data_IF_013387826855
#
_entry.id   IF_013387826855
#
_cell.length_a   1.000
_cell.length_b   1.000
_cell.length_c   1.000
_cell.angle_alpha   90.00
_cell.angle_beta   90.00
_cell.angle_gamma   90.00
#
_symmetry.space_group_name_H-M   'P 1'
#
loop_
_entity.id
_entity.type
_entity.pdbx_description
1 polymer ?
#
# COMPACT_ATOMS: atom_id res chain seq x y z
N UNK A 1 -36.03 -18.40 20.12
CA UNK A 1 -35.63 -17.26 20.66
C UNK A 1 -34.47 -17.06 21.49
N UNK A 2 -32.91 -17.02 20.79
CA UNK A 2 -32.19 -16.56 21.78
C UNK A 2 -31.41 -15.81 21.29
N UNK A 3 -32.02 -14.73 21.64
CA UNK A 3 -31.82 -13.36 22.17
C UNK A 3 -30.06 -13.08 22.40
N UNK A 4 -28.84 -12.74 20.82
CA UNK A 4 -27.78 -12.92 21.75
C UNK A 4 -27.46 -11.52 22.21
N UNK A 5 -27.39 -11.63 23.42
CA UNK A 5 -27.09 -10.37 24.30
C UNK A 5 -25.37 -9.78 23.64
N UNK A 6 -25.50 -8.81 22.92
CA UNK A 6 -24.95 -7.77 22.61
C UNK A 6 -24.07 -7.49 23.87
N UNK A 7 -22.71 -7.76 24.30
CA UNK A 7 -21.73 -7.69 25.07
C UNK A 7 -21.20 -5.92 25.26
N UNK A 8 -21.82 -5.30 25.97
CA UNK A 8 -21.63 -4.11 26.26
C UNK A 8 -19.78 -3.60 26.33
N UNK A 9 -18.84 -4.58 26.05
CA UNK A 9 -17.63 -4.50 26.22
C UNK A 9 -17.23 -3.58 25.00
N UNK A 10 -16.00 -2.69 25.39
CA UNK A 10 -15.60 -1.61 24.52
C UNK A 10 -14.68 -2.88 23.73
N UNK A 11 -15.28 -2.81 22.37
CA UNK A 11 -13.97 -3.59 21.61
C UNK A 11 -13.35 -3.03 20.37
N UNK A 12 -11.93 -2.93 20.34
CA UNK A 12 -11.12 -1.75 20.06
C UNK A 12 -10.65 -2.99 18.77
N UNK A 13 -10.22 -2.52 16.88
CA UNK A 13 -10.04 -3.18 16.46
C UNK A 13 -8.65 -2.22 15.67
N UNK A 14 -7.31 -3.11 15.56
CA UNK A 14 -5.91 -2.19 14.96
C UNK A 14 -5.30 -3.15 13.39
N UNK A 15 -5.07 -2.29 12.92
CA UNK A 15 -4.24 -2.52 11.42
C UNK A 15 -2.89 -1.91 11.88
N UNK A 16 -1.89 -2.57 11.65
CA UNK A 16 -0.57 -2.05 11.67
C UNK A 16 -0.20 -2.69 10.56
N UNK A 17 1.07 -1.71 10.01
CA UNK A 17 1.94 -1.80 8.42
C UNK A 17 3.01 -0.86 8.98
N UNK A 18 4.34 -1.42 8.06
CA UNK A 18 5.23 -0.92 8.36
C UNK A 18 6.58 -1.01 6.51
N UNK A 19 6.86 -0.33 5.99
CA UNK A 19 7.42 -0.26 4.70
C UNK A 19 8.27 -1.71 4.55
N UNK A 20 8.94 -2.70 5.63
CA UNK A 20 9.46 -3.66 5.38
C UNK A 20 8.52 -4.75 6.08
N UNK A 21 7.21 -4.43 6.33
CA UNK A 21 6.82 -5.47 7.54
C UNK A 21 7.13 -5.90 8.52
N UNK A 22 7.82 -5.80 9.17
CA UNK A 22 8.90 -6.85 10.55
C UNK A 22 8.50 -5.72 11.43
N UNK A 23 9.75 -4.82 11.77
CA UNK A 23 10.14 -4.55 13.26
C UNK A 23 9.05 -4.04 13.61
N UNK A 24 8.52 -2.65 13.10
CA UNK A 24 7.83 -1.81 14.07
C UNK A 24 6.33 -2.28 13.74
N UNK A 25 5.69 -2.83 12.35
CA UNK A 25 4.87 -3.59 12.18
C UNK A 25 4.06 -4.20 13.39
N UNK A 26 5.52 -5.30 13.59
CA UNK A 26 5.12 -6.35 15.44
C UNK A 26 4.88 -5.38 16.50
N UNK A 27 6.46 -4.71 16.34
CA UNK A 27 6.24 -3.58 17.89
C UNK A 27 4.80 -2.68 17.95
N UNK A 28 4.37 -2.35 17.24
CA UNK A 28 3.05 -1.41 17.11
C UNK A 28 1.95 -2.67 17.49
N UNK A 29 1.77 -3.76 16.76
CA UNK A 29 0.87 -4.75 17.61
C UNK A 29 0.84 -4.67 19.00
N UNK A 30 1.84 -5.30 19.85
CA UNK A 30 2.34 -5.43 20.72
C UNK A 30 2.28 -4.46 21.80
N UNK A 31 2.62 -3.60 21.68
CA UNK A 31 2.30 -2.24 22.24
C UNK A 31 0.83 -1.79 22.69
N UNK A 32 0.53 -1.61 21.27
CA UNK A 32 -1.52 -1.61 21.47
C UNK A 32 -1.86 -2.84 22.26
N UNK A 33 -1.65 -3.94 22.11
CA UNK A 33 -2.25 -5.03 23.07
C UNK A 33 -1.77 -4.73 24.35
N UNK A 34 -0.72 -4.72 24.36
CA UNK A 34 -0.07 -4.78 26.22
C UNK A 34 -0.79 -3.56 26.79
N UNK A 35 -1.01 -2.59 26.12
CA UNK A 35 -1.96 -1.47 26.82
C UNK A 35 -3.71 -1.20 26.67
N UNK A 36 -3.90 -2.40 25.80
CA UNK A 36 -5.71 -2.84 26.01
C UNK A 36 -5.45 -3.43 26.93
N UNK A 37 -4.66 -4.55 27.60
CA UNK A 37 -4.70 -5.49 28.05
C UNK A 37 -4.62 -4.66 29.80
N UNK A 38 -4.01 -3.72 29.79
CA UNK A 38 -3.50 -3.06 31.30
C UNK A 38 -5.05 -1.72 31.66
N UNK A 39 -5.40 -1.65 30.20
CA UNK A 39 -6.92 -0.92 30.05
C UNK A 39 -8.19 -1.97 30.37
N UNK A 40 -8.58 -3.29 30.51
CA UNK A 40 -8.67 -3.69 30.18
C UNK A 40 -10.04 -4.02 29.13
N UNK A 41 -9.66 -3.71 28.10
CA UNK A 41 -10.30 -3.54 26.66
C UNK A 41 -9.88 -4.41 25.94
N UNK A 42 -11.01 -5.13 25.06
CA UNK A 42 -10.96 -6.20 23.88
C UNK A 42 -10.07 -5.53 22.65
N UNK A 43 -8.99 -6.10 22.54
CA UNK A 43 -8.52 -5.53 21.34
C UNK A 43 -8.11 -7.05 19.92
N UNK A 44 -8.22 -6.39 18.78
CA UNK A 44 -7.98 -7.59 18.34
C UNK A 44 -6.65 -6.62 16.71
N UNK A 45 -5.63 -7.41 16.45
CA UNK A 45 -5.10 -6.18 15.59
C UNK A 45 -4.40 -7.48 14.47
N UNK A 46 -4.27 -7.00 13.19
CA UNK A 46 -4.53 -7.10 12.05
C UNK A 46 -2.89 -6.45 12.28
N UNK A 47 -2.33 -7.64 11.37
CA UNK A 47 -0.98 -6.99 10.86
C UNK A 47 -0.41 -7.29 9.54
N UNK A 48 -0.30 -6.25 8.91
CA UNK A 48 -0.04 -6.25 7.54
C UNK A 48 1.52 -6.12 7.53
N UNK A 49 1.94 -7.50 7.67
CA UNK A 49 3.81 -7.63 7.47
C UNK A 49 4.44 -8.32 6.19
N UNK A 50 5.75 -8.31 6.00
CA UNK A 50 6.50 -9.36 4.95
C UNK A 50 6.50 -10.54 4.58
N UNK A 51 5.41 -11.59 5.63
CA UNK A 51 4.86 -12.62 5.74
C UNK A 51 3.34 -12.63 5.40
N UNK A 52 2.81 -11.66 4.96
CA UNK A 52 1.41 -11.63 4.61
C UNK A 52 0.83 -10.85 5.15
N UNK A 53 -0.92 -10.90 5.53
CA UNK A 53 -1.76 -10.49 6.56
C UNK A 53 -1.75 -11.55 7.90
N UNK A 54 -2.25 -11.56 8.65
CA UNK A 54 -1.76 -12.14 10.24
C UNK A 54 -3.18 -11.72 10.78
N UNK A 55 -3.86 -12.38 11.07
CA UNK A 55 -5.18 -12.16 12.12
C UNK A 55 -6.22 -11.02 11.61
N UNK A 56 -6.64 -11.48 10.35
CA UNK A 56 -7.58 -10.62 9.76
C UNK A 56 -8.82 -10.68 10.28
N UNK A 57 -8.99 -8.80 10.28
CA UNK A 57 -10.75 -8.48 10.70
C UNK A 57 -11.72 -8.86 10.13
N UNK A 58 -12.39 -9.81 10.58
CA UNK A 58 -13.86 -10.07 9.70
C UNK A 58 -14.94 -9.20 9.85
N UNK A 59 -15.79 -9.04 8.73
CA UNK A 59 -16.62 -8.30 8.70
C UNK A 59 -17.67 -8.23 10.14
N UNK A 60 -18.07 -9.73 10.82
CA UNK A 60 -17.98 -9.68 11.89
C UNK A 60 -17.13 -8.67 13.13
N UNK A 61 -16.29 -8.81 13.17
CA UNK A 61 -15.05 -8.15 13.76
C UNK A 61 -15.38 -6.46 13.55
N UNK A 62 -15.81 -6.57 12.50
CA UNK A 62 -15.96 -4.63 12.54
C UNK A 62 -17.20 -4.11 12.61
N UNK A 63 -18.15 -5.46 12.46
CA UNK A 63 -19.75 -4.51 13.02
C UNK A 63 -19.01 -4.61 14.75
N UNK A 64 -19.01 -5.41 15.23
CA UNK A 64 -18.85 -5.77 16.79
C UNK A 64 -17.69 -4.20 17.40
N UNK A 65 -17.02 -3.71 16.29
CA UNK A 65 -16.30 -2.87 16.54
C UNK A 65 -16.74 -1.65 17.39
N UNK A 66 -15.97 -0.82 18.36
CA UNK A 66 -16.17 0.93 19.10
C UNK A 66 -15.77 1.43 18.26
N UNK A 67 -14.58 1.22 18.06
CA UNK A 67 -13.38 2.03 16.80
C UNK A 67 -12.08 1.30 16.14
N UNK A 68 -11.77 1.71 15.93
CA UNK A 68 -10.35 1.04 14.69
C UNK A 68 -9.39 2.00 14.66
N UNK A 69 -8.20 1.44 15.29
CA UNK A 69 -6.89 2.22 15.10
C UNK A 69 -6.07 1.39 13.27
N UNK A 70 -5.91 2.46 12.36
CA UNK A 70 -4.99 2.14 11.54
C UNK A 70 -4.03 3.21 11.68
N UNK A 71 -2.57 2.29 12.19
CA UNK A 71 -1.13 2.43 12.77
C UNK A 71 -0.14 2.24 11.49
N UNK A 72 -0.20 3.24 10.27
CA UNK A 72 0.26 2.44 9.14
C UNK A 72 1.41 3.70 8.51
N UNK A 73 2.18 3.21 8.01
CA UNK A 73 3.13 4.14 6.81
C UNK A 73 3.42 3.98 5.77
N UNK A 74 2.58 2.42 5.34
CA UNK A 74 1.88 2.06 3.71
C UNK A 74 0.42 2.18 3.72
N UNK A 75 -0.12 2.03 2.19
CA UNK A 75 -0.88 1.88 2.11
C UNK A 75 -1.75 1.01 2.84
N UNK A 76 -2.96 0.74 3.43
CA UNK A 76 -3.96 -0.28 3.77
C UNK A 76 -5.26 -0.36 3.20
N UNK A 77 -6.12 -1.05 2.83
CA UNK A 77 -7.38 -0.95 3.06
C UNK A 77 -8.49 -0.63 3.98
N UNK A 78 -8.67 0.27 4.00
CA UNK A 78 -9.51 0.78 4.46
C UNK A 78 -10.93 1.48 4.85
N UNK A 79 -11.45 1.34 3.10
CA UNK A 79 -12.44 1.12 2.67
C UNK A 79 -13.67 0.50 3.41
N UNK A 80 -13.38 -1.24 4.07
CA UNK A 80 -14.08 -1.95 5.03
C UNK A 80 -14.64 -1.19 6.34
N UNK A 81 -13.47 -0.31 6.42
CA UNK A 81 -14.37 0.26 7.53
C UNK A 81 -15.09 1.96 7.99
N UNK A 82 -16.29 1.68 6.71
CA UNK A 82 -17.21 2.85 6.03
C UNK A 82 -18.22 2.74 7.43
N UNK A 83 -18.55 4.12 7.82
CA UNK A 83 -18.96 4.43 8.90
C UNK A 83 -18.83 3.97 10.11
N UNK A 84 -17.57 3.82 10.64
CA UNK A 84 -16.85 3.42 12.05
C UNK A 84 -15.93 4.42 12.11
N UNK A 85 -15.76 4.49 13.55
CA UNK A 85 -14.75 5.55 14.11
C UNK A 85 -13.18 5.00 14.08
N UNK A 86 -12.64 5.62 12.94
CA UNK A 86 -11.40 5.21 12.84
C UNK A 86 -9.93 6.35 13.00
N UNK A 87 -8.96 6.02 13.48
CA UNK A 87 -8.28 7.01 13.93
C UNK A 87 -6.93 6.27 13.45
N UNK A 88 -6.52 7.16 12.08
CA UNK A 88 -5.20 6.93 11.21
C UNK A 88 -4.10 7.50 11.81
N UNK A 89 -3.31 7.09 11.72
CA UNK A 89 -1.58 7.00 12.38
C UNK A 89 -0.38 7.09 11.72
N UNK A 90 0.65 6.98 11.83
CA UNK A 90 1.57 6.38 11.68
C UNK A 90 1.92 5.69 12.35
N UNK A 91 2.82 4.63 11.81
CA UNK A 91 3.15 3.24 12.89
C UNK A 91 3.88 3.15 14.07
N UNK A 92 4.35 4.18 13.89
CA UNK A 92 5.64 4.64 15.08
C UNK A 92 4.54 4.91 16.47
N UNK A 93 3.58 5.89 15.98
CA UNK A 93 2.79 6.46 16.85
C UNK A 93 1.40 5.22 17.74
N UNK A 94 1.76 4.46 17.29
CA UNK A 94 1.17 2.98 17.51
C UNK A 94 2.11 2.49 18.61
N UNK A 95 3.55 2.78 18.40
CA UNK A 95 3.98 2.12 19.30
C UNK A 95 4.23 3.02 21.07
N UNK A 96 4.34 4.46 20.52
CA UNK A 96 4.94 5.54 21.56
C UNK A 96 3.96 6.01 22.25
N UNK A 97 2.50 6.01 21.91
CA UNK A 97 1.30 6.46 22.20
C UNK A 97 -0.04 5.42 22.20
N UNK A 98 0.22 4.18 22.70
CA UNK A 98 -0.64 3.17 22.23
C UNK A 98 -2.13 3.61 23.10
N UNK A 99 -2.51 4.14 24.77
CA UNK A 99 -2.83 4.74 25.15
C UNK A 99 -4.00 5.65 24.64
N UNK A 100 -3.42 6.66 24.18
CA UNK A 100 -3.96 7.77 23.58
C UNK A 100 -5.21 7.21 22.60
N UNK A 101 -4.35 6.82 21.37
CA UNK A 101 -5.06 5.77 20.40
C UNK A 101 -6.24 4.81 20.42
N UNK A 102 -5.84 4.21 22.18
CA UNK A 102 -6.77 3.42 22.58
C UNK A 102 -8.72 4.33 23.03
N UNK A 103 -7.78 5.21 23.29
CA UNK A 103 -8.98 6.58 24.30
C UNK A 103 -9.45 7.17 23.09
N UNK A 104 -8.88 7.29 21.61
CA UNK A 104 -9.44 8.09 20.63
C UNK A 104 -10.36 6.99 19.84
N UNK A 105 -10.13 5.83 19.75
CA UNK A 105 -10.95 5.11 18.97
C UNK A 105 -12.23 4.68 19.61
N UNK A 106 -12.06 4.68 21.50
CA UNK A 106 -13.65 4.29 22.10
C UNK A 106 -13.94 6.04 22.06
N UNK A 107 -13.89 7.11 21.57
CA UNK A 107 -14.64 8.88 21.14
C UNK A 107 -15.53 8.01 20.37
N UNK A 108 -16.52 7.95 20.91
CA UNK A 108 -17.96 7.81 19.87
C UNK A 108 -18.57 9.33 19.55
N UNK A 109 -17.83 10.16 20.09
CA UNK A 109 -18.48 11.29 19.78
C UNK A 109 -17.22 11.61 18.52
N UNK A 110 -16.92 11.38 17.75
CA UNK A 110 -16.20 11.58 16.78
C UNK A 110 -17.44 11.19 15.60
N UNK A 111 -16.87 11.62 14.28
CA UNK A 111 -17.38 11.50 13.14
C UNK A 111 -17.09 10.32 12.30
N UNK A 112 -18.01 9.51 11.97
CA UNK A 112 -17.69 8.19 11.47
C UNK A 112 -16.58 8.55 10.31
N UNK A 113 -15.86 7.57 10.09
CA UNK A 113 -14.78 7.18 8.72
C UNK A 113 -15.86 7.19 7.48
N UNK A 114 -15.65 7.61 6.86
CA UNK A 114 -16.35 7.59 5.48
C UNK A 114 -15.50 6.79 4.06
N UNK A 115 -15.41 6.33 3.84
CA UNK A 115 -14.77 5.66 2.57
C UNK A 115 -14.79 6.43 1.61
N UNK A 116 -13.32 7.05 0.58
CA UNK A 116 -13.48 6.91 -0.58
C UNK A 116 -13.83 6.45 -1.55
N UNK A 117 -15.29 6.19 -1.80
CA UNK A 117 -16.15 6.02 -2.86
C UNK A 117 -17.13 6.88 -3.19
N UNK A 118 -16.40 7.22 -4.78
CA UNK A 118 -17.13 8.48 -4.96
C UNK A 118 -18.88 8.72 -4.78
N UNK A 119 -18.70 10.40 -3.98
CA UNK A 119 -19.50 10.61 -3.81
C UNK A 119 -20.79 10.39 -2.21
N UNK A 120 -19.90 11.58 -1.25
CA UNK A 120 -20.83 12.54 -1.10
C UNK A 120 -20.70 13.78 -0.79
N UNK A 121 -21.08 15.01 -1.15
CA UNK A 121 -20.63 15.83 -0.56
C UNK A 121 -21.07 16.29 1.10
N UNK A 122 -20.04 16.37 2.06
CA UNK A 122 -20.44 16.88 3.46
C UNK A 122 -19.47 17.63 3.76
N UNK A 123 -19.77 18.99 4.17
CA UNK A 123 -18.66 20.07 4.95
C UNK A 123 -18.79 19.21 6.25
N UNK A 124 -16.73 19.00 6.21
CA UNK A 124 -16.59 17.96 7.72
C UNK A 124 -15.51 19.38 7.77
N UNK A 125 -14.83 20.68 8.31
CA UNK A 125 -14.34 21.32 8.82
C UNK A 125 -14.47 20.09 10.42
N UNK A 126 -13.81 19.35 10.47
CA UNK A 126 -12.84 18.76 11.49
C UNK A 126 -11.84 17.74 11.24
N UNK A 127 -10.47 18.47 11.72
CA UNK A 127 -9.40 17.24 12.21
C UNK A 127 -9.10 15.94 11.12
N UNK A 128 -9.45 15.88 9.92
CA UNK A 128 -8.03 15.01 8.88
C UNK A 128 -6.99 15.97 8.99
N UNK A 129 -6.16 16.18 9.62
CA UNK A 129 -4.68 16.63 9.22
C UNK A 129 -4.73 15.69 7.96
N UNK A 130 -4.86 16.92 7.08
CA UNK A 130 -4.26 17.18 5.81
C UNK A 130 -2.55 16.86 6.15
N UNK A 131 -2.42 15.35 5.34
CA UNK A 131 -1.07 15.43 5.57
C UNK A 131 -0.32 16.09 4.76
N UNK A 132 0.62 16.84 5.59
CA UNK A 132 0.77 17.71 4.66
C UNK A 132 2.07 17.21 3.47
N UNK A 133 2.37 18.19 2.29
CA UNK A 133 2.15 17.68 1.13
C UNK A 133 3.88 16.46 1.05
N UNK A 134 4.52 17.07 1.81
CA UNK A 134 5.72 16.15 2.30
C UNK A 134 5.35 14.36 3.15
N UNK A 135 4.39 14.80 3.74
CA UNK A 135 4.29 13.78 4.75
C UNK A 135 3.10 12.66 3.30
N UNK A 136 2.42 12.90 2.40
CA UNK A 136 1.96 12.12 1.52
C UNK A 136 2.78 12.05 0.51
N UNK A 137 3.93 12.75 -0.11
CA UNK A 137 4.91 12.21 -0.97
C UNK A 137 5.65 11.10 -0.55
N UNK A 138 5.76 11.05 0.98
CA UNK A 138 6.26 10.10 1.92
C UNK A 138 5.53 8.65 2.01
N UNK A 139 4.38 9.01 2.10
CA UNK A 139 3.66 7.71 2.44
C UNK A 139 3.19 6.69 0.94
N UNK A 140 3.57 7.78 -0.30
CA UNK A 140 3.15 7.14 -1.52
C UNK A 140 4.83 6.59 -1.95
N UNK A 141 5.46 7.54 -1.70
CA UNK A 141 7.02 6.71 -2.14
C UNK A 141 7.10 5.37 -1.85
N UNK A 142 6.85 5.34 -0.04
CA UNK A 142 7.30 4.63 0.69
C UNK A 142 6.45 2.79 0.38
N UNK A 143 5.05 3.06 -0.14
CA UNK A 143 4.72 2.07 -0.42
C UNK A 143 5.21 1.59 -2.05
N UNK A 144 5.54 2.31 -2.76
CA UNK A 144 6.55 1.53 -3.80
C UNK A 144 7.57 1.02 -3.51
N UNK A 145 8.20 1.43 -2.55
CA UNK A 145 9.90 0.77 -2.58
C UNK A 145 9.21 -0.63 -1.12
N UNK A 146 8.34 0.11 -0.43
CA UNK A 146 8.00 -1.43 0.68
C UNK A 146 7.51 -2.27 -0.87
N UNK A 147 6.96 -2.45 -1.84
CA UNK A 147 6.69 -3.86 -2.95
C UNK A 147 7.41 -4.05 -3.59
N UNK A 148 8.54 -3.64 -3.40
CA UNK A 148 9.58 -3.17 -4.60
C UNK A 148 10.90 -3.91 -4.29
N UNK A 149 10.99 -4.26 -2.81
CA UNK A 149 12.07 -5.09 -1.67
C UNK A 149 11.82 -6.27 -1.94
N UNK A 150 11.19 -6.99 -2.06
CA UNK A 150 11.28 -8.88 -2.02
C UNK A 150 11.84 -8.74 -3.72
N UNK A 151 11.49 -7.90 -4.51
CA UNK A 151 12.75 -8.51 -5.79
C UNK A 151 13.93 -7.38 -5.62
N UNK A 152 14.39 -6.77 -5.20
CA UNK A 152 15.20 -6.12 -4.84
C UNK A 152 16.35 -7.42 -4.03
N UNK A 153 16.13 -8.42 -2.93
CA UNK A 153 16.44 -9.17 -2.08
C UNK A 153 16.40 -10.13 -2.96
N UNK A 154 15.10 -10.88 -3.50
CA UNK A 154 15.81 -12.14 -4.05
C UNK A 154 16.22 -11.89 -5.13
N UNK A 155 16.45 -10.98 -5.92
CA UNK A 155 17.06 -11.15 -7.13
C UNK A 155 18.58 -10.70 -6.79
N UNK A 156 18.84 -9.93 -5.55
CA UNK A 156 20.28 -9.57 -5.25
C UNK A 156 20.77 -11.10 -3.96
N UNK A 157 20.04 -11.91 -3.66
CA UNK A 157 20.88 -13.11 -3.32
C UNK A 157 21.33 -13.90 -4.59
N UNK A 158 20.01 -14.33 -5.76
CA UNK A 158 20.11 -14.89 -7.09
C UNK A 158 21.44 -14.97 -7.35
N UNK A 159 22.21 -13.41 -7.89
CA UNK A 159 23.15 -12.94 -8.17
C UNK A 159 24.16 -13.50 -7.28
N UNK A 160 24.22 -12.85 -6.05
CA UNK A 160 25.31 -13.32 -5.26
C UNK A 160 25.09 -14.60 -5.43
N UNK A 161 24.59 -15.53 -5.14
CA UNK A 161 24.98 -17.40 -5.59
C UNK A 161 25.49 -17.69 -7.22
N UNK A 162 25.42 -16.57 -7.72
CA UNK A 162 26.26 -16.88 -9.38
C UNK A 162 27.66 -16.86 -9.26
N UNK A 163 28.23 -15.91 -8.68
CA UNK A 163 29.30 -15.69 -7.62
C UNK A 163 30.26 -16.37 -7.35
N UNK A 164 29.48 -17.38 -6.83
CA UNK A 164 29.77 -18.37 -6.23
C UNK A 164 30.52 -19.62 -7.03
N UNK A 165 30.23 -19.75 -8.66
CA UNK A 165 30.26 -20.63 -9.25
C UNK A 165 31.26 -20.07 -10.28
N UNK A 166 32.19 -18.42 -10.27
CA UNK A 166 32.80 -17.65 -10.33
C UNK A 166 32.51 -16.65 -11.61
N UNK A 167 33.63 -15.46 -11.08
CA UNK A 167 32.81 -13.53 -11.52
C UNK A 167 32.32 -14.22 -13.33
N UNK A 168 32.58 -14.82 -13.95
CA UNK A 168 32.16 -14.64 -15.00
C UNK A 168 31.21 -15.83 -15.38
N UNK A 169 30.97 -16.52 -14.69
CA UNK A 169 30.09 -17.87 -14.74
C UNK A 169 28.58 -17.79 -15.44
N UNK A 170 28.40 -16.59 -15.36
CA UNK A 170 27.18 -16.50 -16.12
C UNK A 170 27.36 -15.93 -17.84
N UNK A 171 28.69 -15.86 -18.10
CA UNK A 171 28.39 -15.20 -19.51
C UNK A 171 29.20 -16.59 -20.40
N UNK A 172 28.25 -16.79 -21.52
CA UNK A 172 28.85 -17.57 -22.37
C UNK A 172 29.72 -17.88 -22.80
N UNK A 173 30.70 -16.94 -22.85
CA UNK A 173 31.64 -16.73 -23.47
C UNK A 173 33.31 -16.27 -22.71
N UNK A 174 32.84 -16.96 -21.92
CA UNK A 174 33.98 -17.07 -20.30
C UNK A 174 34.34 -18.74 -20.43
N UNK A 175 35.86 -18.72 -20.10
CA UNK A 175 36.21 -20.19 -19.26
C UNK A 175 35.35 -20.92 -18.19
N UNK A 176 34.55 -19.95 -17.63
CA UNK A 176 33.83 -20.22 -15.99
C UNK A 176 33.01 -20.18 -15.95
N UNK A 177 32.20 -20.57 -17.79
CA UNK A 177 30.36 -20.72 -18.47
C UNK A 177 29.75 -21.72 -17.35
N UNK A 178 28.92 -21.14 -16.42
CA UNK A 178 28.05 -22.35 -15.89
C UNK A 178 26.50 -22.43 -16.36
N UNK A 179 26.06 -23.52 -17.17
CA UNK A 179 24.37 -22.87 -17.69
C UNK A 179 23.70 -22.68 -16.71
N UNK A 180 24.08 -22.99 -15.15
CA UNK A 180 22.98 -23.08 -14.31
C UNK A 180 23.21 -21.51 -13.42
N UNK A 181 24.36 -21.44 -13.45
CA UNK A 181 24.78 -19.84 -13.00
C UNK A 181 24.08 -19.03 -14.08
N UNK A 182 24.63 -18.97 -15.15
CA UNK A 182 23.29 -18.08 -16.28
C UNK A 182 21.80 -17.81 -16.53
N UNK A 183 21.23 -19.15 -15.99
CA UNK A 183 20.06 -19.42 -15.32
C UNK A 183 19.49 -18.36 -14.57
N UNK A 184 20.46 -18.84 -13.35
CA UNK A 184 19.88 -17.84 -12.09
C UNK A 184 20.24 -16.49 -12.50
N UNK A 185 21.61 -15.88 -13.36
CA UNK A 185 21.36 -14.58 -13.82
C UNK A 185 20.32 -14.01 -14.24
N UNK A 186 20.00 -14.86 -14.97
CA UNK A 186 18.78 -14.44 -15.95
C UNK A 186 17.32 -14.18 -15.09
N UNK A 187 17.45 -14.53 -14.27
CA UNK A 187 16.21 -14.54 -13.01
C UNK A 187 16.61 -12.99 -12.34
N UNK A 188 17.61 -13.50 -11.67
CA UNK A 188 17.60 -12.17 -10.20
C UNK A 188 18.08 -10.89 -11.65
N UNK A 189 18.83 -10.62 -12.43
CA UNK A 189 19.24 -9.65 -12.81
C UNK A 189 18.46 -9.29 -14.09
N UNK A 190 17.72 -10.14 -14.97
CA UNK A 190 17.21 -9.37 -16.35
C UNK A 190 15.63 -9.65 -15.97
N UNK A 191 15.33 -10.37 -15.06
CA UNK A 191 13.80 -10.22 -14.46
C UNK A 191 13.49 -9.60 -13.06
N UNK A 192 14.29 -10.54 -12.24
CA UNK A 192 13.66 -9.46 -10.94
C UNK A 192 14.28 -8.14 -10.69
N UNK A 193 15.25 -7.83 -10.75
CA UNK A 193 16.07 -6.43 -11.27
C UNK A 193 15.02 -5.69 -12.16
N UNK A 194 14.70 -5.95 -12.90
CA UNK A 194 14.01 -5.56 -14.55
C UNK A 194 12.71 -5.28 -14.28
N UNK A 195 12.32 -5.51 -13.57
CA UNK A 195 10.68 -5.51 -12.46
C UNK A 195 10.88 -4.14 -11.14
N UNK A 196 11.99 -4.09 -10.69
CA UNK A 196 12.06 -3.35 -9.84
C UNK A 196 11.31 -1.74 -9.82
N UNK A 197 11.84 -1.08 -10.60
CA UNK A 197 11.68 0.27 -11.47
C UNK A 197 9.81 0.14 -11.27
N UNK A 198 9.42 -0.21 -12.60
CA UNK A 198 8.00 -0.41 -12.85
C UNK A 198 7.22 -1.02 -11.51
N UNK A 199 7.29 -1.83 -10.69
CA UNK A 199 6.78 -1.97 -9.77
C UNK A 199 6.80 -1.15 -8.46
N UNK A 200 7.69 -0.28 -8.69
CA UNK A 200 7.92 1.08 -7.42
C UNK A 200 7.14 2.15 -8.17
N UNK A 201 6.79 2.55 -9.57
CA UNK A 201 6.37 3.78 -10.47
C UNK A 201 4.42 3.17 -10.35
N UNK A 202 4.38 1.59 -10.46
CA UNK A 202 2.92 0.76 -10.33
C UNK A 202 2.24 1.10 -8.80
N UNK A 203 3.23 0.93 -7.40
CA UNK A 203 2.64 0.85 -6.49
C UNK A 203 2.47 2.29 -6.07
N UNK A 204 3.39 3.30 -6.19
CA UNK A 204 3.14 4.54 -6.10
C UNK A 204 2.01 5.43 -6.21
N UNK A 205 1.36 4.55 -7.91
CA UNK A 205 0.51 5.08 -8.37
C UNK A 205 -0.78 4.59 -8.03
N UNK A 206 -0.67 3.51 -7.81
CA UNK A 206 -1.70 2.52 -6.96
C UNK A 206 -1.82 3.43 -5.64
N UNK A 207 -0.74 3.63 -4.56
CA UNK A 207 -0.97 4.75 -3.36
C UNK A 207 -1.82 5.82 -3.72
N UNK A 208 -1.68 6.50 -4.69
CA UNK A 208 -2.19 7.90 -5.10
C UNK A 208 -3.45 7.54 -5.38
N UNK A 209 -4.09 6.50 -6.58
CA UNK A 209 -5.35 6.78 -7.14
C UNK A 209 -5.57 5.09 -6.93
N UNK A 210 -5.37 4.17 -6.65
CA UNK A 210 -6.10 2.74 -5.77
C UNK A 210 -5.62 1.46 -7.58
N UNK A 211 -6.53 1.21 -7.38
CA UNK A 211 -5.87 -0.31 -8.61
C UNK A 211 -5.95 0.22 -9.70
N UNK A 212 -6.82 1.19 -10.39
CA UNK A 212 -6.65 1.70 -11.53
C UNK A 212 -5.11 2.87 -11.63
N UNK A 213 -4.60 3.15 -10.57
CA UNK A 213 -3.70 3.58 -11.15
C UNK A 213 -1.89 2.78 -11.25
N UNK A 214 -2.37 1.54 -10.86
CA UNK A 214 -1.14 0.53 -10.88
C UNK A 214 -0.84 0.52 -12.79
N UNK A 215 -1.67 0.14 -13.68
CA UNK A 215 -1.29 -0.64 -14.77
C UNK A 215 -0.67 0.89 -15.41
N UNK A 216 -0.90 2.22 -15.18
CA UNK A 216 -0.31 2.93 -15.89
C UNK A 216 0.67 3.35 -14.99
N UNK A 217 0.77 3.37 -13.80
CA UNK A 217 2.03 3.32 -12.89
C UNK A 217 3.59 2.63 -13.45
N UNK A 218 2.90 1.50 -14.23
CA UNK A 218 3.63 0.40 -14.61
C UNK A 218 4.47 0.86 -15.41
N UNK A 219 3.52 0.31 -16.79
CA UNK A 219 3.73 0.78 -17.77
C UNK A 219 4.78 2.56 -17.79
N UNK A 220 4.80 3.23 -17.01
CA UNK A 220 5.41 4.76 -17.24
C UNK A 220 6.81 4.25 -16.05
N UNK A 221 6.68 3.13 -15.33
CA UNK A 221 8.18 2.56 -14.75
C UNK A 221 9.08 1.78 -15.85
N UNK A 222 8.20 1.34 -17.23
CA UNK A 222 8.91 0.58 -17.86
C UNK A 222 9.40 1.71 -18.77
N UNK A 223 8.74 2.64 -19.71
CA UNK A 223 9.31 3.73 -19.91
C UNK A 223 10.10 4.29 -19.81
N UNK A 224 10.38 4.75 -18.51
CA UNK A 224 11.55 5.37 -17.68
C UNK A 224 13.11 4.51 -17.55
N UNK A 225 12.72 2.90 -17.67
CA UNK A 225 13.94 2.34 -18.02
C UNK A 225 14.24 2.49 -19.41
N UNK A 226 13.26 2.36 -20.43
CA UNK A 226 13.76 2.12 -21.74
C UNK A 226 14.31 3.55 -22.46
N UNK A 227 13.95 4.71 -21.60
CA UNK A 227 14.18 6.16 -21.91
C UNK A 227 15.06 6.56 -21.19
N UNK A 228 15.91 5.73 -20.35
CA UNK A 228 16.90 5.68 -19.63
C UNK A 228 17.14 6.70 -18.34
N UNK A 229 15.98 7.13 -18.39
CA UNK A 229 15.49 8.13 -16.57
C UNK A 229 15.64 7.55 -15.38
N UNK A 230 15.79 5.85 -15.44
CA UNK A 230 16.19 4.91 -14.34
C UNK A 230 14.98 4.73 -13.16
N UNK A 231 15.79 4.78 -12.33
CA UNK A 231 14.58 4.98 -10.93
C UNK A 231 14.22 6.45 -10.72
N UNK A 232 14.84 7.56 -10.63
CA UNK A 232 14.60 8.68 -10.57
C UNK A 232 13.24 8.87 -11.58
N UNK A 233 13.27 8.55 -12.76
CA UNK A 233 12.11 8.72 -14.36
C UNK A 233 10.80 7.47 -13.46
N UNK A 234 11.08 6.68 -12.81
CA UNK A 234 10.12 5.93 -12.14
C UNK A 234 9.36 6.18 -11.17
N UNK A 235 9.71 7.22 -10.16
CA UNK A 235 9.45 8.04 -9.21
C UNK A 235 8.19 9.13 -10.16
N UNK A 236 8.57 9.75 -10.49
CA UNK A 236 8.01 10.73 -11.32
C UNK A 236 7.00 10.17 -12.28
N UNK A 237 7.31 8.87 -12.79
CA UNK A 237 6.01 7.77 -13.51
C UNK A 237 5.02 7.84 -12.56
N UNK A 238 5.52 7.09 -11.80
CA UNK A 238 4.54 6.70 -10.13
C UNK A 238 3.95 7.51 -9.97
N UNK A 239 4.02 8.97 -9.57
CA UNK A 239 3.95 10.36 -9.17
C UNK A 239 2.46 10.56 -10.57
N UNK A 240 3.23 10.94 -11.40
CA UNK A 240 2.53 11.48 -12.77
C UNK A 240 1.27 10.39 -13.43
N UNK A 241 1.01 9.09 -13.10
CA UNK A 241 0.47 8.16 -13.82
C UNK A 241 -0.63 8.02 -12.27
N UNK A 242 -0.16 8.52 -11.30
CA UNK A 242 -1.12 8.40 -10.35
C UNK A 242 -2.23 9.74 -9.97
N UNK A 243 -1.60 10.91 -9.84
CA UNK A 243 -2.59 12.08 -10.16
C UNK A 243 -3.35 11.99 -11.53
N UNK A 244 -2.60 11.73 -12.74
CA UNK A 244 -3.38 11.70 -13.87
C UNK A 244 -4.51 10.70 -13.68
N UNK A 245 -4.39 9.68 -12.97
CA UNK A 245 -5.51 8.70 -12.72
C UNK A 245 -6.87 9.71 -11.67
N UNK A 246 -5.85 10.09 -11.14
CA UNK A 246 -7.32 11.03 -10.63
C UNK A 246 -7.50 11.86 -11.27
N UNK A 247 -7.45 12.10 -11.82
CA UNK A 247 -7.71 13.47 -12.95
C UNK A 247 -8.85 12.97 -14.18
N UNK A 248 -8.38 11.99 -14.49
CA UNK A 248 -9.60 10.53 -15.34
C UNK A 248 -10.42 10.66 -14.51
N UNK A 249 -10.26 9.89 -13.47
CA UNK A 249 -11.64 9.60 -12.73
C UNK A 249 -12.57 11.10 -12.43
N UNK A 250 -11.74 12.36 -12.15
CA UNK A 250 -12.84 13.29 -11.81
C UNK A 250 -13.65 13.84 -12.75
N UNK A 251 -13.24 13.59 -14.51
CA UNK A 251 -13.56 14.20 -15.78
C UNK A 251 -14.64 13.14 -16.07
N UNK A 252 -14.94 11.67 -15.77
CA UNK A 252 -15.57 10.45 -16.20
C UNK A 252 -16.58 10.27 -15.15
N UNK A 253 -16.50 11.43 -13.79
CA UNK A 253 -17.81 10.78 -13.14
C UNK A 253 -19.06 11.23 -13.45
N UNK A 254 -19.04 12.31 -14.65
CA UNK A 254 -20.23 12.92 -15.23
C UNK A 254 -20.97 11.32 -16.59
N UNK A 255 -20.48 10.57 -16.66
CA UNK A 255 -20.81 9.65 -17.81
C UNK A 255 -21.80 8.71 -17.26
N UNK A 256 -22.47 8.33 -18.24
CA UNK A 256 -23.87 7.50 -17.75
C UNK A 256 -23.67 6.16 -17.22
N UNK A 257 -24.45 5.76 -16.36
CA UNK A 257 -24.63 4.52 -15.69
C UNK A 257 -24.51 3.68 -16.33
N UNK A 258 -24.70 3.32 -17.44
CA UNK A 258 -24.61 1.94 -18.51
C UNK A 258 -23.06 1.92 -18.06
N UNK A 259 -22.21 2.64 -18.45
CA UNK A 259 -20.82 2.23 -18.36
C UNK A 259 -20.07 2.48 -17.24
N UNK A 260 -20.79 2.38 -15.75
CA UNK A 260 -20.11 2.28 -15.04
C UNK A 260 -18.93 0.95 -14.83
N UNK A 261 -19.62 -0.14 -15.24
CA UNK A 261 -18.79 -1.14 -15.34
C UNK A 261 -17.85 -1.36 -15.79
N UNK A 262 -17.28 -0.49 -16.76
CA UNK A 262 -16.30 -0.20 -17.94
C UNK A 262 -15.58 0.66 -17.27
N UNK A 263 -15.80 1.35 -16.67
CA UNK A 263 -15.00 2.57 -16.06
C UNK A 263 -13.74 2.05 -15.86
N UNK A 264 -13.28 1.61 -14.42
CA UNK A 264 -12.46 0.60 -14.22
C UNK A 264 -11.65 -0.30 -14.79
N UNK A 265 -12.07 -1.23 -15.95
CA UNK A 265 -11.69 -1.81 -16.81
C UNK A 265 -10.95 -1.57 -18.08
N UNK A 266 -11.82 -0.41 -18.43
CA UNK A 266 -11.13 -0.04 -20.14
C UNK A 266 -11.44 1.47 -19.90
N UNK A 267 -11.65 2.14 -19.32
CA UNK A 267 -11.81 3.31 -19.73
C UNK A 267 -10.72 4.39 -19.23
N UNK A 268 -10.83 3.69 -17.94
CA UNK A 268 -9.83 4.12 -16.87
C UNK A 268 -7.88 3.67 -17.21
N UNK A 269 -7.64 2.43 -17.07
CA UNK A 269 -6.23 2.10 -18.13
C UNK A 269 -6.24 2.58 -19.39
N UNK A 270 -7.08 2.68 -20.46
CA UNK A 270 -6.85 3.12 -21.82
C UNK A 270 -6.15 4.72 -21.32
N UNK A 271 -7.12 5.40 -20.87
CA UNK A 271 -6.78 6.78 -21.02
C UNK A 271 -5.57 6.90 -20.22
N UNK A 272 -5.56 6.60 -19.19
CA UNK A 272 -4.23 6.66 -18.15
C UNK A 272 -3.12 6.08 -18.50
N UNK A 273 -3.24 5.03 -19.13
CA UNK A 273 -1.68 4.29 -20.02
C UNK A 273 -0.85 5.14 -21.01
N UNK A 274 -2.25 5.84 -21.64
CA UNK A 274 -2.01 6.65 -23.24
C UNK A 274 -1.54 8.16 -22.14
N UNK A 275 -2.02 8.86 -21.54
CA UNK A 275 -1.41 9.85 -21.22
C UNK A 275 -0.20 9.88 -20.28
N UNK A 276 0.20 8.96 -19.49
CA UNK A 276 1.01 8.28 -18.69
C UNK A 276 2.17 8.31 -19.87
N UNK A 277 2.01 7.61 -21.04
CA UNK A 277 2.89 7.00 -22.00
C UNK A 277 3.53 7.59 -23.01
N UNK A 278 2.58 8.81 -23.39
CA UNK A 278 2.67 9.85 -23.96
C UNK A 278 3.77 10.98 -23.34
N UNK A 279 3.55 11.16 -22.17
CA UNK A 279 4.20 12.12 -21.21
C UNK A 279 5.52 11.85 -20.72
N UNK A 280 5.47 10.40 -20.70
CA UNK A 280 6.95 9.68 -20.39
C UNK A 280 8.14 9.46 -21.50
N UNK A 281 7.46 9.45 -23.03
CA UNK A 281 8.09 9.41 -24.55
C UNK A 281 8.74 10.55 -24.65
N UNK A 282 8.13 12.17 -24.31
CA UNK A 282 8.60 13.34 -24.55
C UNK A 282 8.63 14.31 -23.85
#
# INVERSE_FOLDING_TARGET
EQSSKQSNEPYVLAVTACPTGIAHTYMARDALKKQADKMGIKIKVETNGSSGIKNHLTEQDIENATGIIVAADVHVETDRFDGKNVVEVPVADGIKRPEELINKALDTSRKPFVARDGQRKGNSNDSQEKLSPGKAFYKHLMNGVSNMLPLVISGGILMAIVFLFGANSFNPKSSEYNAFAEQLWNIGSKSAFALIIPILSGFIARSIADKPGFASGLVGGMLAISGGSGFIGGIIAGFLAGYLTQGVKAMTRKLPQALEGLKPTLIYPLLTVTATGLLMIY
#
